data_IF_217444840269
#
_entry.id   IF_217444840269
#
_cell.length_a   1.000
_cell.length_b   1.000
_cell.length_c   1.000
_cell.angle_alpha   90.00
_cell.angle_beta   90.00
_cell.angle_gamma   90.00
#
_symmetry.space_group_name_H-M   'P 1'
#
loop_
_entity.id
_entity.type
_entity.pdbx_description
1 polymer ?
#
# COMPACT_ATOMS: atom_id res chain seq x y z
N UNK A 1 -6.73 5.36 -7.04
CA UNK A 1 -5.06 5.56 -6.43
C UNK A 1 -4.21 5.61 -7.43
N UNK A 2 -3.16 6.84 -7.62
CA UNK A 2 -2.40 6.94 -8.63
C UNK A 2 -0.85 6.32 -7.51
N UNK A 3 -0.88 6.05 -8.86
CA UNK A 3 1.32 5.47 -7.88
C UNK A 3 2.43 5.97 -9.18
N UNK A 4 2.95 6.50 -8.12
CA UNK A 4 4.52 7.73 -8.85
C UNK A 4 5.68 6.79 -7.94
N UNK A 5 6.82 6.86 -9.13
CA UNK A 5 7.89 6.40 -8.76
C UNK A 5 8.42 7.15 -7.65
N UNK A 6 9.26 6.79 -6.83
CA UNK A 6 9.60 7.52 -5.16
C UNK A 6 10.89 8.32 -5.57
N UNK A 7 11.12 8.06 -6.88
CA UNK A 7 12.52 9.16 -6.85
C UNK A 7 12.42 10.16 -7.82
N UNK A 8 11.33 9.71 -9.28
CA UNK A 8 11.55 10.73 -10.13
C UNK A 8 10.21 11.08 -10.29
N UNK A 9 9.44 10.97 -9.75
CA UNK A 9 8.35 11.13 -9.86
C UNK A 9 7.00 10.43 -11.08
N UNK A 10 7.54 9.88 -11.62
CA UNK A 10 7.55 9.24 -13.26
C UNK A 10 6.03 8.19 -12.79
N UNK A 11 4.99 8.75 -13.41
CA UNK A 11 3.50 7.76 -13.38
C UNK A 11 4.00 6.33 -13.69
N UNK A 12 3.43 5.40 -12.36
CA UNK A 12 3.91 4.11 -13.02
C UNK A 12 2.28 3.04 -12.88
N UNK A 13 1.39 3.57 -12.31
CA UNK A 13 0.22 2.72 -12.01
C UNK A 13 -0.59 3.86 -12.00
N UNK A 14 -1.86 3.19 -12.42
CA UNK A 14 -3.30 3.47 -11.54
C UNK A 14 -3.85 2.25 -11.20
N UNK A 15 -4.26 2.59 -9.82
CA UNK A 15 -5.27 1.12 -9.11
C UNK A 15 -5.04 0.64 -7.81
N UNK A 16 -5.50 -0.21 -7.74
CA UNK A 16 -5.42 -0.69 -5.88
C UNK A 16 -4.79 -2.24 -6.06
N UNK A 17 -4.39 -2.27 -5.31
CA UNK A 17 -3.61 -3.86 -5.11
C UNK A 17 -2.32 -3.76 -4.77
N UNK A 18 -1.59 -4.73 -3.93
CA UNK A 18 -0.10 -5.28 -3.96
C UNK A 18 0.57 -5.28 -5.18
N UNK A 19 1.11 -4.38 -5.23
CA UNK A 19 2.08 -4.83 -6.50
C UNK A 19 3.72 -4.20 -6.19
N UNK A 20 4.89 -4.33 -7.06
CA UNK A 20 6.13 -4.49 -7.17
C UNK A 20 6.43 -3.60 -8.48
N UNK A 21 6.94 -2.21 -9.11
CA UNK A 21 6.85 -2.33 -10.19
C UNK A 21 8.16 -1.13 -10.55
N UNK A 22 9.02 -1.88 -11.14
CA UNK A 22 10.33 -1.04 -11.74
C UNK A 22 10.26 -0.14 -12.76
N UNK A 23 10.70 1.29 -12.25
CA UNK A 23 10.57 2.63 -12.88
C UNK A 23 11.66 2.35 -14.72
N UNK A 24 10.57 2.42 -15.51
CA UNK A 24 11.43 2.89 -16.75
C UNK A 24 12.16 3.52 -17.08
N UNK A 25 12.51 5.11 -16.10
CA UNK A 25 13.29 5.93 -16.09
C UNK A 25 14.43 6.23 -15.39
N UNK A 26 14.32 5.58 -13.79
CA UNK A 26 15.52 5.60 -13.18
C UNK A 26 16.00 3.95 -12.43
N UNK A 27 14.94 3.17 -13.51
CA UNK A 27 15.35 1.64 -12.71
C UNK A 27 15.18 1.55 -11.33
N UNK A 28 15.16 2.48 -9.94
CA UNK A 28 14.26 1.89 -9.02
C UNK A 28 12.68 1.37 -9.08
N UNK A 29 12.83 0.23 -7.96
CA UNK A 29 12.14 -0.65 -7.77
C UNK A 29 10.96 0.11 -6.39
N UNK A 30 9.68 0.22 -7.07
CA UNK A 30 8.66 1.03 -6.39
C UNK A 30 7.95 -0.52 -5.94
N UNK A 31 7.63 -0.20 -4.55
CA UNK A 31 6.81 -1.12 -3.88
C UNK A 31 5.57 -0.84 -3.54
N UNK A 32 4.45 -0.67 -4.28
CA UNK A 32 3.01 -0.20 -3.78
C UNK A 32 2.18 -1.08 -2.92
N UNK A 33 2.20 -1.14 -1.47
CA UNK A 33 1.18 -2.13 -0.66
C UNK A 33 -0.17 -0.98 -0.39
N UNK A 34 -1.26 -1.64 -1.22
CA UNK A 34 -2.54 -0.70 -0.67
C UNK A 34 -2.73 -1.36 0.42
N UNK A 35 -2.83 -0.50 1.39
CA UNK A 35 -3.09 -0.92 2.62
C UNK A 35 -5.68 -0.88 2.42
N UNK A 36 -5.52 -2.20 2.08
CA UNK A 36 -7.14 -2.97 2.39
C UNK A 36 -6.94 -2.65 3.95
N UNK A 37 -7.44 -1.35 4.42
CA UNK A 37 -8.39 -1.29 5.66
C UNK A 37 -8.40 -2.69 6.17
N UNK A 38 -7.76 -3.69 6.18
CA UNK A 38 -7.85 -4.55 6.96
C UNK A 38 -9.13 -3.84 8.41
N UNK A 39 -9.95 -4.20 8.72
CA UNK A 39 -10.96 -3.60 10.07
C UNK A 39 -9.82 -3.73 10.83
N UNK A 40 -8.89 -3.38 11.55
CA UNK A 40 -8.02 -3.15 12.89
C UNK A 40 -9.11 -4.28 13.65
N UNK A 41 -8.21 -5.50 13.57
CA UNK A 41 -9.06 -6.61 14.60
C UNK A 41 -9.58 -6.11 15.53
N UNK A 42 -10.95 -5.76 15.63
CA UNK A 42 -11.48 -5.54 16.70
C UNK A 42 -11.33 -5.60 18.16
N UNK A 43 -10.99 -4.42 18.36
CA UNK A 43 -10.96 -4.58 20.07
C UNK A 43 -11.26 -4.49 20.66
N UNK A 44 -12.46 -5.82 20.85
CA UNK A 44 -13.57 -5.90 21.74
C UNK A 44 -12.58 -6.08 23.16
N UNK A 45 -12.58 -5.57 24.14
CA UNK A 45 -12.14 -5.91 25.56
C UNK A 45 -13.10 -6.86 25.93
N UNK A 46 -12.01 -7.92 26.21
CA UNK A 46 -12.66 -9.25 26.88
C UNK A 46 -13.91 -8.87 27.79
N UNK A 47 -15.15 -9.04 28.07
CA UNK A 47 -16.07 -8.80 29.20
C UNK A 47 -15.17 -9.70 30.43
N UNK A 48 -14.57 -9.09 31.38
CA UNK A 48 -13.70 -9.31 32.48
C UNK A 48 -15.18 -8.83 33.40
N UNK A 49 -15.73 -10.03 34.36
CA UNK A 49 -16.64 -9.96 35.63
C UNK A 49 -18.29 -10.22 35.40
N UNK A 50 -18.86 -11.29 35.88
CA UNK A 50 -18.76 -11.88 37.19
C UNK A 50 -19.13 -13.30 37.26
#
# INVERSE_FOLDING_TARGET
MKHRCKNCNKLLAIGKGEFEIKCPRCKTVNNFRSLTTLPKAASHPLPRGR
#
